data_IF_472042438810
#
_entry.id   IF_472042438810
#
_cell.length_a   1.000
_cell.length_b   1.000
_cell.length_c   1.000
_cell.angle_alpha   90.00
_cell.angle_beta   90.00
_cell.angle_gamma   90.00
#
_symmetry.space_group_name_H-M   'P 1'
#
loop_
_entity.id
_entity.type
_entity.pdbx_description
1 polymer ?
#
# COMPACT_ATOMS: atom_id res chain seq x y z
N UNK A 1 26.83 -21.12 -20.99
CA UNK A 1 25.52 -20.03 -20.58
C UNK A 1 25.72 -19.81 -19.27
N UNK A 2 25.78 -18.62 -18.48
CA UNK A 2 25.90 -18.71 -17.14
C UNK A 2 25.02 -18.81 -16.26
N UNK A 3 24.93 -20.27 -16.05
CA UNK A 3 24.09 -20.85 -15.18
C UNK A 3 24.12 -20.70 -13.25
N UNK A 4 23.79 -19.24 -13.44
CA UNK A 4 23.52 -18.77 -12.14
C UNK A 4 22.11 -19.14 -11.65
N UNK A 5 21.89 -19.55 -10.46
CA UNK A 5 20.30 -19.27 -9.70
C UNK A 5 20.35 -18.21 -8.53
N UNK A 6 19.50 -17.57 -9.27
CA UNK A 6 18.68 -16.04 -8.64
C UNK A 6 17.46 -17.00 -7.93
N UNK A 7 17.47 -16.69 -6.56
CA UNK A 7 15.79 -16.22 -6.27
C UNK A 7 15.12 -14.92 -6.40
N UNK A 8 14.20 -15.11 -6.58
CA UNK A 8 13.74 -13.81 -7.10
C UNK A 8 11.81 -13.80 -6.02
N UNK A 9 12.25 -12.61 -5.61
CA UNK A 9 10.70 -12.32 -4.46
C UNK A 9 9.97 -10.96 -4.97
N UNK A 10 8.62 -10.77 -5.07
CA UNK A 10 8.05 -9.22 -5.31
C UNK A 10 6.76 -8.91 -5.39
N UNK A 11 6.59 -7.88 -5.56
CA UNK A 11 4.75 -7.44 -6.44
C UNK A 11 4.00 -7.92 -7.54
N UNK A 12 3.30 -8.83 -7.95
CA UNK A 12 3.01 -8.76 -9.21
C UNK A 12 2.65 -7.87 -10.22
N UNK A 13 2.85 -7.37 -11.00
CA UNK A 13 2.23 -6.32 -12.23
C UNK A 13 1.55 -7.07 -13.06
N UNK A 14 0.40 -7.06 -13.41
CA UNK A 14 -0.37 -7.70 -14.50
C UNK A 14 -0.08 -7.97 -15.75
N UNK A 15 1.12 -7.88 -16.08
CA UNK A 15 1.70 -7.80 -17.34
C UNK A 15 2.19 -9.34 -17.88
N UNK A 16 1.94 -9.71 -19.17
CA UNK A 16 3.04 -11.01 -19.88
C UNK A 16 3.86 -10.55 -20.76
N UNK A 17 4.72 -11.13 -20.28
CA UNK A 17 5.62 -12.12 -18.96
C UNK A 17 5.69 -11.17 -17.96
N UNK A 18 5.55 -11.57 -16.63
CA UNK A 18 5.41 -11.61 -15.77
C UNK A 18 6.32 -10.36 -15.03
N UNK A 19 5.60 -9.49 -15.02
CA UNK A 19 6.84 -8.49 -14.21
C UNK A 19 6.30 -7.97 -12.67
N UNK A 20 7.70 -8.15 -11.84
CA UNK A 20 7.98 -8.09 -10.84
C UNK A 20 8.35 -6.51 -10.61
N UNK A 21 8.00 -6.40 -9.11
CA UNK A 21 8.92 -5.12 -8.53
C UNK A 21 9.38 -5.87 -7.19
N UNK A 22 10.72 -6.02 -6.91
CA UNK A 22 11.09 -6.69 -6.17
C UNK A 22 12.80 -6.71 -5.81
N UNK A 23 13.26 -7.98 -4.72
CA UNK A 23 14.36 -8.28 -5.16
C UNK A 23 15.18 -9.68 -5.72
N UNK A 24 16.01 -10.00 -5.72
CA UNK A 24 17.03 -10.76 -6.36
C UNK A 24 17.89 -11.78 -5.64
N UNK A 25 18.31 -12.69 -4.57
CA UNK A 25 18.91 -13.18 -4.22
C UNK A 25 19.81 -14.46 -4.99
N UNK A 26 20.83 -13.91 -4.99
CA UNK A 26 21.63 -15.59 -5.40
C UNK A 26 22.05 -16.58 -4.52
N UNK A 27 21.62 -17.90 -4.40
CA UNK A 27 21.87 -18.74 -3.52
C UNK A 27 23.74 -19.32 -3.91
N UNK A 28 25.19 -19.10 -3.16
CA UNK A 28 26.12 -19.71 -3.49
C UNK A 28 27.45 -18.31 -3.72
N UNK A 29 27.87 -18.99 -4.64
CA UNK A 29 29.42 -18.37 -5.19
C UNK A 29 29.22 -17.11 -6.52
N UNK A 30 28.00 -16.21 -6.72
CA UNK A 30 27.60 -15.67 -7.38
C UNK A 30 27.51 -14.23 -7.02
N UNK A 31 27.86 -13.26 -7.84
CA UNK A 31 27.37 -12.05 -7.61
C UNK A 31 26.07 -11.55 -7.42
N UNK A 32 25.31 -10.45 -5.98
CA UNK A 32 24.39 -9.86 -6.28
C UNK A 32 24.31 -9.23 -6.98
N UNK A 33 23.17 -9.37 -8.06
CA UNK A 33 22.10 -8.25 -8.65
C UNK A 33 21.39 -7.12 -7.95
N UNK A 34 22.74 -5.95 -8.08
CA UNK A 34 21.72 -5.32 -6.89
C UNK A 34 20.35 -4.57 -7.63
N UNK A 35 19.19 -5.66 -7.07
CA UNK A 35 18.05 -4.82 -7.67
C UNK A 35 16.89 -4.03 -7.27
N UNK A 36 17.37 -3.51 -6.02
CA UNK A 36 16.71 -2.67 -5.09
C UNK A 36 16.35 -1.55 -5.70
N UNK A 37 16.90 -1.12 -7.60
CA UNK A 37 16.00 -0.29 -7.97
C UNK A 37 15.57 -0.87 -9.57
N UNK A 38 15.27 -2.15 -9.59
CA UNK A 38 15.61 -2.40 -11.19
C UNK A 38 13.83 -3.52 -11.00
N UNK A 39 13.32 -3.46 -11.68
CA UNK A 39 11.99 -4.66 -12.37
C UNK A 39 12.93 -5.83 -12.92
N UNK A 40 12.09 -6.68 -12.35
CA UNK A 40 12.03 -8.00 -12.84
C UNK A 40 11.02 -8.72 -13.76
N UNK A 41 11.56 -9.34 -15.09
CA UNK A 41 11.01 -9.75 -15.83
C UNK A 41 10.92 -11.24 -15.61
N UNK A 42 9.80 -11.85 -15.48
CA UNK A 42 9.83 -13.79 -15.63
C UNK A 42 9.28 -13.98 -16.32
N UNK A 43 10.11 -14.60 -17.49
CA UNK A 43 9.56 -15.66 -18.21
C UNK A 43 9.45 -17.62 -17.98
N UNK A 44 8.02 -17.26 -18.15
CA UNK A 44 7.65 -19.13 -17.93
C UNK A 44 8.29 -18.84 -16.46
N UNK A 45 7.40 -18.16 -15.63
CA UNK A 45 7.58 -18.59 -14.25
C UNK A 45 6.79 -19.65 -13.60
N UNK A 46 7.27 -20.33 -12.29
CA UNK A 46 6.72 -21.33 -11.67
C UNK A 46 5.26 -20.95 -10.78
N UNK A 47 4.40 -21.10 -11.45
CA UNK A 47 2.91 -20.67 -10.86
C UNK A 47 2.55 -20.89 -9.33
N UNK A 48 3.42 -21.85 -9.30
CA UNK A 48 3.33 -22.52 -7.60
C UNK A 48 4.24 -21.70 -6.74
N UNK A 49 4.41 -20.78 -7.22
CA UNK A 49 5.20 -19.32 -6.29
C UNK A 49 4.24 -18.25 -6.25
N UNK A 50 3.53 -17.99 -6.61
CA UNK A 50 2.08 -17.13 -6.96
C UNK A 50 1.57 -17.09 -5.83
N UNK A 51 1.02 -15.78 -5.16
CA UNK A 51 0.41 -15.51 -4.24
C UNK A 51 -0.82 -14.31 -4.87
N UNK A 52 -2.24 -14.08 -4.43
CA UNK A 52 -2.58 -12.99 -5.10
C UNK A 52 -2.26 -11.78 -5.14
N UNK A 53 -0.83 -11.21 -4.95
CA UNK A 53 -0.48 -10.31 -5.44
C UNK A 53 1.20 -10.42 -5.17
N UNK A 54 1.80 -11.42 -5.34
CA UNK A 54 3.02 -11.73 -4.60
C UNK A 54 3.85 -12.71 -5.21
N UNK A 55 5.06 -12.90 -5.99
CA UNK A 55 5.70 -13.96 -6.80
C UNK A 55 6.49 -14.36 -5.66
N UNK A 56 7.53 -15.36 -5.26
CA UNK A 56 8.50 -16.21 -4.76
C UNK A 56 8.78 -17.44 -5.80
N UNK A 57 10.18 -16.86 -6.15
CA UNK A 57 10.38 -18.59 -6.72
C UNK A 57 11.82 -18.36 -8.25
N UNK A 58 12.70 -19.40 -8.01
CA UNK A 58 13.83 -19.55 -8.69
C UNK A 58 13.99 -19.35 -10.14
N UNK A 59 15.20 -19.12 -10.62
CA UNK A 59 15.61 -18.56 -11.79
C UNK A 59 17.17 -18.64 -12.70
N UNK A 60 17.71 -19.15 -13.63
CA UNK A 60 18.52 -19.40 -14.05
C UNK A 60 19.23 -18.69 -15.18
N UNK A 61 18.08 -18.16 -16.39
CA UNK A 61 18.77 -17.03 -16.90
C UNK A 61 18.79 -15.63 -16.36
N UNK A 62 19.70 -14.83 -16.62
CA UNK A 62 19.82 -12.99 -16.12
C UNK A 62 20.11 -13.13 -17.26
N UNK A 63 19.42 -12.06 -18.27
CA UNK A 63 19.63 -11.16 -19.09
C UNK A 63 18.64 -9.47 -18.56
N UNK A 64 20.07 -8.60 -18.68
CA UNK A 64 19.70 -7.47 -18.09
C UNK A 64 19.43 -7.14 -19.49
N UNK A 65 18.29 -5.60 -19.37
CA UNK A 65 17.29 -5.03 -20.47
C UNK A 65 17.52 -3.39 -19.90
N UNK A 66 17.23 -2.51 -20.66
CA UNK A 66 17.60 -1.28 -19.90
C UNK A 66 15.46 -1.04 -20.27
N UNK A 67 14.82 -1.36 -19.53
CA UNK A 67 13.13 -0.46 -18.94
C UNK A 67 12.25 0.44 -18.66
N UNK A 68 11.27 1.16 -18.79
CA UNK A 68 10.61 2.27 -18.05
C UNK A 68 9.92 1.46 -16.85
N UNK A 69 10.32 1.79 -15.56
CA UNK A 69 9.79 1.42 -14.55
C UNK A 69 8.39 1.82 -14.70
N UNK A 70 7.43 1.67 -13.78
CA UNK A 70 5.76 2.10 -13.42
C UNK A 70 6.23 3.68 -12.81
N UNK A 71 7.23 4.45 -12.70
CA UNK A 71 7.53 5.97 -12.54
C UNK A 71 8.19 6.24 -13.50
N UNK A 72 8.44 5.93 -15.20
CA UNK A 72 9.07 6.14 -15.90
C UNK A 72 10.96 6.23 -16.21
N UNK A 73 10.98 5.56 -14.59
CA UNK A 73 12.87 6.03 -14.94
C UNK A 73 13.20 4.41 -15.79
N UNK A 74 14.23 5.08 -16.99
CA UNK A 74 15.47 3.89 -17.51
C UNK A 74 15.77 3.41 -16.30
N UNK A 75 15.10 1.82 -15.86
CA UNK A 75 15.84 1.31 -15.16
C UNK A 75 16.58 -0.58 -15.72
N UNK A 76 17.56 -0.95 -14.76
CA UNK A 76 17.95 -2.26 -15.21
C UNK A 76 16.67 -3.02 -14.90
N UNK A 77 16.18 -4.10 -16.26
CA UNK A 77 15.42 -4.81 -15.95
C UNK A 77 15.99 -6.42 -16.33
N UNK A 78 16.14 -7.14 -15.20
CA UNK A 78 16.71 -8.31 -14.73
C UNK A 78 15.21 -9.48 -15.36
N UNK A 79 15.42 -9.78 -17.02
CA UNK A 79 15.14 -11.10 -17.64
C UNK A 79 15.37 -12.26 -17.21
N UNK A 80 14.56 -13.10 -16.42
CA UNK A 80 14.58 -14.58 -15.87
C UNK A 80 13.81 -15.24 -16.92
N UNK A 81 14.20 -15.88 -17.19
CA UNK A 81 13.90 -17.56 -17.99
C UNK A 81 13.55 -18.81 -17.16
N UNK A 82 12.77 -19.25 -17.34
CA UNK A 82 12.45 -20.74 -16.49
C UNK A 82 14.01 -21.62 -16.96
N UNK A 83 14.08 -22.47 -15.96
CA UNK A 83 15.37 -23.15 -16.41
C UNK A 83 14.84 -24.55 -17.51
N UNK A 84 15.67 -24.51 -18.25
CA UNK A 84 15.81 -25.75 -19.36
C UNK A 84 15.56 -27.03 -18.47
N UNK A 85 15.21 -28.21 -19.35
CA UNK A 85 14.96 -29.51 -18.46
C UNK A 85 16.27 -29.91 -18.24
N UNK A 86 17.49 -29.43 -18.79
CA UNK A 86 18.83 -29.76 -18.40
C UNK A 86 19.10 -29.14 -16.88
N UNK A 87 19.04 -27.99 -16.85
CA UNK A 87 18.87 -26.84 -15.53
C UNK A 87 18.03 -27.34 -14.52
N UNK A 88 17.12 -27.54 -14.94
CA UNK A 88 15.76 -28.05 -14.13
C UNK A 88 16.36 -29.77 -13.60
N UNK A 89 16.85 -30.43 -13.91
CA UNK A 89 17.66 -31.60 -13.58
C UNK A 89 18.80 -31.26 -12.05
N UNK A 90 19.56 -30.01 -12.82
CA UNK A 90 20.54 -29.56 -12.16
C UNK A 90 20.63 -29.27 -10.68
N UNK A 91 19.14 -28.41 -10.82
CA UNK A 91 18.43 -27.79 -9.46
C UNK A 91 18.25 -28.87 -9.07
N UNK A 92 17.89 -29.85 -9.28
CA UNK A 92 17.44 -31.18 -8.19
C UNK A 92 18.73 -31.48 -7.45
N UNK A 93 19.35 -31.80 -8.81
CA UNK A 93 20.77 -32.88 -8.08
C UNK A 93 21.55 -32.07 -7.09
N UNK A 94 21.54 -30.70 -7.34
CA UNK A 94 21.92 -29.47 -5.83
C UNK A 94 20.77 -29.56 -4.73
N UNK A 95 19.68 -29.35 -4.91
CA UNK A 95 18.48 -29.87 -3.62
C UNK A 95 18.81 -30.82 -3.50
N UNK A 96 19.52 -32.28 -4.25
CA UNK A 96 19.23 -33.35 -3.42
C UNK A 96 20.98 -33.54 -2.51
N UNK A 97 22.07 -33.05 -3.28
CA UNK A 97 23.08 -32.81 -2.30
C UNK A 97 22.79 -32.11 -1.14
N UNK A 98 22.08 -30.85 -1.15
CA UNK A 98 22.14 -30.14 0.10
C UNK A 98 21.56 -31.05 0.64
N UNK A 99 20.22 -31.63 0.28
CA UNK A 99 19.45 -32.28 1.14
C UNK A 99 20.66 -33.49 1.90
N UNK A 100 21.12 -33.89 1.20
CA UNK A 100 22.10 -35.44 1.82
C UNK A 100 22.67 -34.49 2.78
N UNK A 101 23.85 -33.45 2.44
CA UNK A 101 24.83 -32.51 3.24
C UNK A 101 23.39 -32.13 4.45
N UNK A 102 22.89 -31.77 4.25
CA UNK A 102 21.97 -31.72 6.05
C UNK A 102 21.62 -32.37 6.23
N UNK A 103 21.13 -33.89 5.75
CA UNK A 103 20.33 -35.03 6.65
C UNK A 103 22.14 -36.07 7.05
N UNK A 104 23.15 -35.32 6.23
CA UNK A 104 24.55 -35.68 7.21
C UNK A 104 25.02 -34.78 8.38
N UNK A 105 25.05 -33.38 8.16
CA UNK A 105 25.15 -32.84 9.23
C UNK A 105 24.20 -32.81 10.73
N UNK A 106 22.61 -33.15 10.31
CA UNK A 106 21.95 -33.39 11.24
C UNK A 106 22.54 -35.11 12.14
N UNK A 107 23.02 -36.03 11.10
CA UNK A 107 23.27 -37.43 11.63
C UNK A 107 24.35 -37.19 12.56
N UNK A 108 25.49 -36.59 12.53
CA UNK A 108 26.31 -36.24 13.32
C UNK A 108 26.25 -35.54 14.12
N UNK A 109 25.12 -34.64 14.52
CA UNK A 109 24.88 -33.37 15.39
C UNK A 109 23.90 -34.33 16.57
N UNK A 110 23.17 -35.79 15.93
CA UNK A 110 22.48 -36.62 16.94
C UNK A 110 23.63 -37.29 18.12
N UNK A 111 24.76 -37.24 17.90
CA UNK A 111 25.24 -37.92 19.16
C UNK A 111 25.65 -36.92 20.43
N UNK A 112 25.44 -35.28 20.33
CA UNK A 112 25.36 -34.29 21.25
C UNK A 112 23.52 -34.30 21.51
N UNK A 113 22.38 -35.32 21.37
CA UNK A 113 21.17 -34.93 21.17
C UNK A 113 20.88 -34.99 22.60
N UNK A 114 21.79 -35.82 23.37
CA UNK A 114 21.13 -36.20 24.87
C UNK A 114 21.42 -34.90 25.59
N UNK A 115 22.73 -34.07 24.76
CA UNK A 115 22.64 -32.86 26.09
C UNK A 115 22.05 -31.49 25.53
N UNK A 116 21.78 -32.22 24.34
CA UNK A 116 20.67 -30.49 23.70
C UNK A 116 19.39 -30.67 24.38
N UNK A 117 19.11 -32.07 24.48
CA UNK A 117 17.69 -32.42 24.76
C UNK A 117 17.45 -31.71 26.41
N UNK A 118 18.31 -31.89 27.06
CA UNK A 118 18.57 -32.01 28.45
C UNK A 118 18.69 -30.39 28.36
N UNK A 119 18.98 -29.51 27.69
CA UNK A 119 19.11 -27.96 27.71
C UNK A 119 17.68 -27.44 27.23
N UNK A 120 17.27 -28.22 25.94
CA UNK A 120 15.97 -27.71 25.39
C UNK A 120 14.82 -27.81 26.74
N UNK A 121 14.78 -28.99 27.20
CA UNK A 121 14.12 -28.94 28.54
C UNK A 121 14.23 -28.10 29.91
N UNK A 122 15.38 -27.47 29.98
CA UNK A 122 16.05 -26.94 31.10
C UNK A 122 15.22 -25.12 30.42
N UNK A 123 15.56 -24.79 29.03
CA UNK A 123 15.16 -23.87 28.61
C UNK A 123 13.58 -23.61 28.70
N UNK A 124 12.79 -24.74 28.52
CA UNK A 124 10.63 -25.01 28.53
C UNK A 124 10.76 -24.37 30.35
N UNK A 125 11.74 -25.39 31.19
CA UNK A 125 11.06 -25.18 32.46
C UNK A 125 11.33 -23.90 32.75
N UNK A 126 12.84 -23.31 32.43
CA UNK A 126 12.68 -21.82 32.86
C UNK A 126 11.29 -20.66 32.48
N UNK A 127 10.93 -20.99 31.03
CA UNK A 127 10.19 -20.13 30.81
C UNK A 127 8.77 -20.43 31.14
N UNK A 128 8.18 -21.91 31.56
CA UNK A 128 7.10 -22.27 31.75
C UNK A 128 6.85 -22.17 33.61
N UNK A 129 8.18 -22.07 34.08
CA UNK A 129 8.13 -21.29 35.86
C UNK A 129 7.43 -19.73 35.76
N UNK A 130 8.24 -18.67 34.72
CA UNK A 130 8.45 -17.71 34.69
C UNK A 130 7.19 -17.14 34.10
N UNK A 131 6.33 -18.18 33.53
CA UNK A 131 4.87 -17.65 32.91
C UNK A 131 4.08 -18.68 32.93
N UNK A 132 2.73 -18.37 32.38
CA UNK A 132 1.58 -19.21 31.98
C UNK A 132 1.99 -19.95 30.49
N UNK A 133 2.12 -21.09 30.91
CA UNK A 133 2.29 -21.96 29.62
C UNK A 133 1.09 -21.52 28.62
N UNK A 134 1.71 -21.86 27.81
CA UNK A 134 1.03 -21.03 26.08
C UNK A 134 0.89 -19.76 26.10
N UNK A 135 1.25 -18.93 26.91
CA UNK A 135 1.28 -17.27 26.63
C UNK A 135 2.21 -16.78 25.62
N UNK A 136 1.22 -16.32 24.42
CA UNK A 136 2.23 -16.10 23.57
C UNK A 136 3.83 -15.49 24.00
N UNK A 137 3.67 -14.51 25.22
CA UNK A 137 4.69 -13.89 24.96
C UNK A 137 6.32 -14.73 25.80
N UNK A 138 5.57 -15.63 26.59
CA UNK A 138 6.53 -17.20 26.59
C UNK A 138 6.68 -17.73 25.93
N UNK A 139 5.86 -17.99 24.87
CA UNK A 139 6.03 -18.84 23.76
C UNK A 139 7.07 -17.59 22.52
N UNK A 140 6.92 -16.84 22.44
CA UNK A 140 8.15 -15.82 21.86
C UNK A 140 9.31 -15.77 22.36
N UNK A 141 9.60 -15.93 23.69
CA UNK A 141 10.57 -15.80 24.03
C UNK A 141 11.39 -16.82 23.98
N UNK A 142 10.57 -18.02 24.21
CA UNK A 142 11.23 -19.17 24.10
C UNK A 142 11.45 -19.67 22.72
N UNK A 143 11.07 -19.35 21.87
CA UNK A 143 10.99 -19.43 20.05
C UNK A 143 12.53 -18.87 20.44
N UNK A 144 12.50 -17.54 20.43
CA UNK A 144 14.21 -16.80 20.11
C UNK A 144 15.31 -17.58 20.98
N UNK A 145 14.81 -17.29 22.35
CA UNK A 145 15.91 -18.36 22.69
C UNK A 145 16.57 -19.55 22.41
N UNK A 146 15.68 -20.68 21.72
CA UNK A 146 16.16 -21.99 21.22
C UNK A 146 16.64 -21.44 19.78
N UNK A 147 15.93 -20.45 19.12
CA UNK A 147 16.82 -20.13 17.72
C UNK A 147 18.52 -19.36 17.93
N UNK A 148 18.42 -18.37 19.12
CA UNK A 148 20.07 -17.99 19.25
C UNK A 148 20.43 -19.19 20.01
N UNK A 149 20.10 -20.15 20.59
CA UNK A 149 21.30 -21.43 20.78
C UNK A 149 21.68 -22.35 19.53
N UNK A 150 20.57 -22.28 18.99
CA UNK A 150 20.62 -23.01 17.13
C UNK A 150 21.76 -22.07 16.46
N UNK A 151 21.67 -20.72 16.89
CA UNK A 151 22.94 -19.72 15.74
C UNK A 151 24.61 -19.94 16.41
N UNK A 152 24.35 -20.14 17.82
CA UNK A 152 25.63 -20.16 18.42
C UNK A 152 26.16 -21.48 18.42
N UNK A 153 25.32 -22.48 18.33
CA UNK A 153 26.06 -23.86 18.46
C UNK A 153 25.75 -24.79 17.12
N UNK A 154 24.96 -24.43 16.45
CA UNK A 154 24.74 -25.01 15.08
C UNK A 154 23.89 -26.60 15.53
N UNK A 155 23.32 -26.83 16.75
CA UNK A 155 23.08 -27.95 17.04
C UNK A 155 21.02 -28.24 16.20
N UNK A 156 20.73 -29.16 15.65
CA UNK A 156 19.70 -28.78 14.76
C UNK A 156 18.33 -28.74 16.07
N UNK A 157 18.42 -29.90 16.85
CA UNK A 157 17.17 -29.82 17.36
C UNK A 157 16.96 -28.47 18.38
N UNK A 158 17.43 -27.72 18.57
CA UNK A 158 17.31 -26.60 19.02
C UNK A 158 16.35 -25.36 17.85
N UNK A 159 16.97 -25.69 16.40
CA UNK A 159 16.21 -25.41 15.58
C UNK A 159 14.50 -26.14 15.40
N UNK A 160 14.82 -27.04 15.32
CA UNK A 160 13.46 -27.80 15.00
C UNK A 160 12.91 -27.72 16.31
N UNK A 161 13.14 -27.46 17.47
CA UNK A 161 12.06 -27.06 18.48
C UNK A 161 11.90 -25.78 19.05
N UNK A 162 12.73 -25.15 17.90
CA UNK A 162 12.15 -23.45 17.68
C UNK A 162 10.91 -22.99 17.36
N UNK A 163 11.12 -24.29 15.85
CA UNK A 163 10.48 -24.06 14.78
C UNK A 163 8.87 -24.99 15.68
N UNK A 164 9.12 -25.55 16.27
CA UNK A 164 7.55 -26.26 16.80
C UNK A 164 7.06 -25.15 17.84
N UNK A 165 7.53 -24.72 18.83
CA UNK A 165 7.25 -23.37 19.43
C UNK A 165 6.51 -22.51 18.64
N UNK A 166 7.79 -22.27 17.45
CA UNK A 166 6.38 -20.69 16.20
C UNK A 166 5.68 -21.72 15.95
N UNK A 167 5.28 -22.94 15.58
CA UNK A 167 4.21 -22.93 15.42
C UNK A 167 2.91 -23.64 16.21
N UNK A 168 3.22 -23.63 17.44
CA UNK A 168 2.03 -23.28 18.56
C UNK A 168 1.78 -21.93 18.47
N UNK A 169 2.61 -21.51 18.79
CA UNK A 169 2.73 -19.84 18.53
C UNK A 169 1.96 -19.36 17.65
N UNK A 170 1.92 -19.46 16.05
CA UNK A 170 0.73 -19.27 15.72
C UNK A 170 -0.47 -19.51 15.56
N UNK A 171 -0.72 -20.60 16.39
CA UNK A 171 -1.97 -20.94 16.73
C UNK A 171 -2.97 -20.20 17.68
N UNK A 172 -1.67 -19.54 18.70
CA UNK A 172 -2.05 -19.12 19.70
C UNK A 172 -2.20 -17.41 19.61
N UNK A 173 -1.34 -17.20 18.90
CA UNK A 173 -1.30 -15.52 18.80
C UNK A 173 -0.48 -15.67 17.44
N UNK A 174 -1.26 -15.14 16.11
CA UNK A 174 -0.56 -15.15 14.94
C UNK A 174 -0.12 -13.74 14.89
N UNK A 175 -0.33 -12.80 15.71
CA UNK A 175 0.33 -11.59 15.59
C UNK A 175 1.67 -11.57 16.67
N UNK A 176 1.65 -12.23 17.36
CA UNK A 176 3.08 -12.45 18.23
C UNK A 176 3.63 -13.58 16.89
N UNK A 177 3.50 -14.61 16.80
CA UNK A 177 4.04 -15.30 15.15
C UNK A 177 4.65 -14.44 14.87
N UNK A 178 4.05 -13.40 13.82
CA UNK A 178 4.65 -12.96 12.95
C UNK A 178 5.61 -11.67 13.36
N UNK A 179 5.65 -11.40 14.45
CA UNK A 179 6.55 -10.25 14.86
C UNK A 179 7.78 -11.06 15.27
N UNK A 180 7.61 -12.55 16.13
CA UNK A 180 8.83 -13.63 16.19
C UNK A 180 9.93 -14.05 15.16
N UNK A 181 8.79 -13.92 14.13
CA UNK A 181 9.83 -14.72 12.51
C UNK A 181 10.74 -13.77 12.07
N UNK A 182 10.83 -13.01 12.41
CA UNK A 182 12.28 -12.13 11.95
C UNK A 182 13.46 -12.91 12.27
N UNK A 183 13.34 -13.64 13.27
CA UNK A 183 14.38 -13.87 13.93
C UNK A 183 15.10 -15.36 13.51
N UNK A 184 13.85 -15.46 12.64
CA UNK A 184 13.96 -17.34 11.82
C UNK A 184 14.44 -16.90 10.38
N UNK A 185 13.91 -16.07 9.78
CA UNK A 185 14.49 -15.88 8.60
C UNK A 185 14.29 -13.96 8.34
N UNK A 186 15.90 -13.78 7.48
CA UNK A 186 15.81 -12.37 7.49
C UNK A 186 14.71 -11.58 6.28
N UNK A 187 14.59 -13.48 5.36
CA UNK A 187 13.55 -12.53 4.18
C UNK A 187 12.64 -12.48 4.16
N UNK A 188 11.60 -12.74 5.07
CA UNK A 188 10.27 -12.56 5.27
C UNK A 188 9.76 -11.46 5.57
N UNK A 189 10.31 -10.36 5.10
CA UNK A 189 9.71 -9.00 5.44
C UNK A 189 8.67 -8.60 4.50
N UNK A 190 8.51 -8.97 3.70
CA UNK A 190 7.04 -8.72 2.70
C UNK A 190 5.75 -9.38 3.27
N UNK A 191 6.02 -10.42 3.29
CA UNK A 191 4.93 -10.89 4.26
C UNK A 191 4.63 -10.84 5.25
N UNK A 192 5.36 -10.75 6.36
CA UNK A 192 4.97 -10.02 7.21
C UNK A 192 4.46 -9.03 7.47
N UNK A 193 5.05 -7.49 6.27
CA UNK A 193 4.39 -6.23 6.20
C UNK A 193 3.04 -6.41 5.83
N UNK A 194 2.58 -7.47 4.76
CA UNK A 194 1.45 -7.59 4.36
C UNK A 194 0.46 -8.21 5.53
N UNK A 195 0.83 -8.79 6.14
CA UNK A 195 -0.03 -9.60 7.21
C UNK A 195 -0.36 -8.30 8.37
N UNK A 196 0.22 -7.34 8.61
CA UNK A 196 0.74 -6.30 9.56
C UNK A 196 -0.21 -4.98 9.01
N UNK A 197 -0.43 -5.07 7.74
CA UNK A 197 -0.74 -3.82 6.53
C UNK A 197 -2.31 -4.24 6.57
N UNK A 198 -2.55 -5.48 6.86
CA UNK A 198 -4.37 -5.86 6.97
C UNK A 198 -4.95 -5.53 7.91
N UNK A 199 -4.11 -5.33 8.83
CA UNK A 199 -4.68 -4.97 10.72
C UNK A 199 -4.61 -2.97 10.62
N UNK A 200 -3.12 -2.87 10.53
CA UNK A 200 -3.13 -1.25 10.53
C UNK A 200 -1.42 -1.00 9.74
N UNK A 201 -1.87 0.11 9.47
CA UNK A 201 -1.06 1.06 8.36
C UNK A 201 0.65 1.48 9.50
N UNK A 202 0.42 1.82 10.58
CA UNK A 202 1.65 2.30 11.31
C UNK A 202 2.04 1.42 12.04
N UNK A 203 1.55 -0.12 12.40
CA UNK A 203 1.94 -1.26 12.94
C UNK A 203 2.35 -2.06 11.74
N UNK A 204 2.20 -1.95 10.34
CA UNK A 204 3.22 -2.62 9.40
C UNK A 204 4.43 -1.73 9.26
N UNK A 205 4.19 -0.37 9.19
CA UNK A 205 5.32 0.61 9.24
C UNK A 205 6.63 0.49 10.42
N UNK A 206 6.02 -0.13 11.66
CA UNK A 206 6.79 -0.01 12.58
C UNK A 206 7.61 -1.08 12.60
N UNK A 207 7.31 -2.06 11.40
CA UNK A 207 8.25 -3.27 11.55
C UNK A 207 9.60 -3.19 10.73
N UNK A 208 9.27 -2.14 9.97
CA UNK A 208 10.66 -1.90 8.66
C UNK A 208 11.79 -0.87 9.56
N UNK A 209 12.92 -1.27 9.37
CA UNK A 209 14.17 -1.08 10.10
C UNK A 209 15.52 -0.19 9.37
N UNK A 210 15.06 -1.14 7.89
CA UNK A 210 16.50 -1.28 6.98
C UNK A 210 15.97 -0.16 5.77
N UNK A 211 16.69 1.02 4.91
CA UNK A 211 16.52 1.15 3.94
C UNK A 211 15.75 0.35 2.82
N UNK A 212 16.37 -0.74 2.80
CA UNK A 212 15.27 -2.03 2.07
C UNK A 212 14.05 -2.19 2.22
N UNK A 213 13.85 -2.17 3.67
CA UNK A 213 12.42 -2.64 4.08
C UNK A 213 11.51 -1.45 3.75
N UNK A 214 12.35 -0.66 4.48
CA UNK A 214 11.24 0.66 4.10
C UNK A 214 11.45 1.01 2.88
N UNK A 215 11.83 0.94 1.56
CA UNK A 215 12.00 1.04 0.45
C UNK A 215 10.60 0.05 0.05
N UNK A 216 10.62 -1.39 0.42
CA UNK A 216 9.45 -2.83 0.10
C UNK A 216 8.36 -1.84 0.51
N UNK A 217 8.28 -1.80 2.13
CA UNK A 217 7.16 -1.41 2.81
C UNK A 217 6.33 -0.16 1.15
N UNK A 218 7.23 0.96 1.07
CA UNK A 218 6.81 1.96 -0.02
C UNK A 218 6.43 1.19 -0.68
N UNK A 219 6.96 0.62 -1.53
CA UNK A 219 6.25 -0.09 -3.17
C UNK A 219 5.13 -0.96 -2.73
N UNK A 220 4.80 -1.07 -1.76
CA UNK A 220 3.72 -1.94 -1.58
C UNK A 220 2.41 -1.37 -1.05
N UNK A 221 2.71 -0.20 -0.26
CA UNK A 221 1.55 1.05 -0.14
C UNK A 221 1.33 1.49 -1.26
N UNK A 222 2.01 1.76 -2.08
CA UNK A 222 1.78 2.43 -3.55
C UNK A 222 1.06 1.61 -4.31
N UNK A 223 0.93 0.23 -4.37
CA UNK A 223 0.41 -0.56 -5.35
C UNK A 223 -0.96 -0.82 -4.40
N UNK A 224 -0.83 -0.43 -3.44
CA UNK A 224 -2.39 -0.39 -2.60
C UNK A 224 -2.97 0.63 -2.54
N UNK A 225 -2.12 1.52 -3.25
CA UNK A 225 -2.95 3.21 -3.31
C UNK A 225 -3.29 3.87 -1.88
N UNK A 226 -2.17 3.34 -0.89
CA UNK A 226 -1.86 4.49 0.04
C UNK A 226 -0.64 5.45 0.09
N UNK A 227 -1.10 6.53 -0.57
CA UNK A 227 -0.09 7.01 -0.91
C UNK A 227 0.64 8.08 0.40
N UNK A 228 -0.13 8.45 0.75
CA UNK A 228 0.41 8.85 2.12
C UNK A 228 1.38 7.89 3.24
N UNK A 229 0.52 6.92 3.38
CA UNK A 229 1.67 5.72 3.77
C UNK A 229 3.11 5.65 2.72
N UNK A 230 2.74 5.60 1.67
CA UNK A 230 3.55 5.24 0.52
C UNK A 230 4.81 5.97 0.65
N UNK A 231 4.38 7.42 0.60
CA UNK A 231 5.43 8.61 1.20
C UNK A 231 6.31 8.39 2.41
N UNK A 232 5.96 8.46 3.36
CA UNK A 232 6.17 7.96 4.69
C UNK A 232 7.27 7.26 4.58
N UNK A 233 7.03 6.03 4.27
CA UNK A 233 7.58 5.07 3.93
C UNK A 233 8.99 5.36 2.64
N UNK A 234 8.80 6.22 1.69
CA UNK A 234 9.65 6.48 0.34
C UNK A 234 11.04 7.59 1.67
N UNK A 235 10.12 8.39 2.06
CA UNK A 235 10.90 9.62 2.99
C UNK A 235 12.07 9.11 3.60
N UNK A 236 11.69 8.34 4.53
CA UNK A 236 12.36 7.39 5.47
C UNK A 236 13.12 6.56 4.72
N UNK A 237 12.80 5.74 4.03
CA UNK A 237 13.87 4.66 3.09
C UNK A 237 14.74 5.93 2.37
N UNK A 238 14.76 7.10 1.92
CA UNK A 238 15.35 7.96 1.50
C UNK A 238 17.01 8.73 2.57
N UNK A 239 16.32 9.03 3.59
CA UNK A 239 16.82 9.54 4.69
C UNK A 239 17.73 8.16 5.38
N UNK A 240 17.56 7.06 5.19
CA UNK A 240 18.60 5.76 5.23
C UNK A 240 19.78 5.67 3.99
N UNK A 241 19.50 6.31 3.26
CA UNK A 241 20.18 5.84 1.92
C UNK A 241 20.02 5.35 0.50
N UNK A 242 18.27 4.99 0.76
CA UNK A 242 17.52 3.74 -0.49
C UNK A 242 17.49 5.35 -1.82
N UNK A 243 17.71 4.62 -2.77
CA UNK A 243 17.69 6.03 -4.02
C UNK A 243 15.68 5.37 -4.12
N UNK A 244 15.13 6.72 -3.83
CA UNK A 244 13.43 7.35 -3.73
C UNK A 244 13.38 7.93 -4.60
N UNK A 245 13.93 9.36 -5.56
CA UNK A 245 13.82 10.19 -5.74
C UNK A 245 12.65 10.51 -6.91
N UNK A 246 12.36 9.24 -7.75
CA UNK A 246 11.03 9.40 -8.79
C UNK A 246 10.21 8.85 -8.03
N UNK A 247 10.19 8.05 -7.36
CA UNK A 247 8.46 7.49 -6.27
C UNK A 247 8.37 8.49 -5.43
N UNK A 248 9.45 9.24 -4.65
CA UNK A 248 9.22 10.08 -3.73
C UNK A 248 8.67 11.41 -4.67
N UNK A 249 9.02 11.76 -5.96
CA UNK A 249 7.87 13.03 -7.00
C UNK A 249 6.82 12.60 -7.59
N UNK A 250 6.50 11.03 -7.78
CA UNK A 250 5.37 10.22 -7.95
C UNK A 250 4.45 10.71 -6.92
N UNK A 251 4.42 9.84 -6.08
CA UNK A 251 4.37 10.36 -4.58
C UNK A 251 3.83 11.61 -4.04
N UNK A 252 4.62 12.50 -3.86
CA UNK A 252 4.72 13.85 -3.98
C UNK A 252 3.00 14.24 -4.43
N UNK A 253 2.90 14.43 -5.55
CA UNK A 253 1.86 14.42 -6.53
C UNK A 253 0.85 13.87 -6.14
N UNK A 254 0.79 12.64 -5.67
CA UNK A 254 -0.57 11.74 -5.67
C UNK A 254 -0.92 11.67 -4.20
N UNK A 255 -0.25 12.16 -3.33
CA UNK A 255 -0.59 12.40 -1.99
C UNK A 255 -1.39 13.55 -1.92
N UNK A 256 -1.05 15.07 -2.61
CA UNK A 256 -1.31 15.76 -2.77
C UNK A 256 -2.88 15.71 -3.47
N UNK A 257 -2.85 14.98 -4.14
CA UNK A 257 -4.21 14.80 -5.12
C UNK A 257 -4.99 14.07 -3.93
N UNK A 258 -4.72 13.43 -3.04
CA UNK A 258 -5.67 12.29 -2.31
C UNK A 258 -5.82 13.55 -1.02
N UNK A 259 -5.43 14.11 -0.26
CA UNK A 259 -5.39 15.31 0.21
C UNK A 259 -6.49 15.96 -0.35
N UNK A 260 -6.48 16.51 -0.85
CA UNK A 260 -7.04 17.93 -2.02
C UNK A 260 -8.24 16.89 -2.48
N UNK A 261 -8.35 15.57 -2.41
CA UNK A 261 -9.55 14.67 -2.92
C UNK A 261 -10.74 15.51 -1.85
N UNK A 262 -9.88 14.49 -0.57
CA UNK A 262 -10.83 14.57 0.46
C UNK A 262 -11.42 16.22 1.29
N UNK A 263 -10.95 17.26 0.96
CA UNK A 263 -11.09 18.62 0.71
C UNK A 263 -12.10 19.24 -0.36
N UNK A 264 -11.80 18.37 -1.35
CA UNK A 264 -13.00 18.52 -2.26
C UNK A 264 -14.52 18.16 -1.65
N UNK A 265 -14.33 16.96 -1.44
CA UNK A 265 -15.43 15.98 -0.80
C UNK A 265 -16.00 17.34 -0.07
N UNK A 266 -15.66 17.44 0.96
CA UNK A 266 -15.82 18.86 1.67
C UNK A 266 -16.54 20.25 1.24
N UNK A 267 -15.80 20.38 0.30
CA UNK A 267 -16.30 21.84 0.07
C UNK A 267 -17.64 21.09 -0.91
N UNK A 268 -17.55 20.04 -1.69
CA UNK A 268 -18.70 19.42 -2.32
C UNK A 268 -20.56 19.69 -1.71
N UNK A 269 -19.79 18.94 -0.43
CA UNK A 269 -21.25 19.05 0.75
C UNK A 269 -21.04 20.31 1.04
N UNK A 270 -20.54 21.41 1.15
CA UNK A 270 -20.79 22.65 1.99
C UNK A 270 -21.61 23.65 0.23
N UNK A 271 -20.87 22.75 -1.00
CA UNK A 271 -21.47 23.86 -2.07
C UNK A 271 -22.86 23.50 -2.21
N UNK A 272 -23.47 21.52 -2.14
CA UNK A 272 -24.63 20.98 -2.53
C UNK A 272 -25.37 21.89 -1.30
N UNK A 273 -25.29 21.93 0.04
CA UNK A 273 -25.99 22.91 0.75
C UNK A 273 -26.35 24.04 0.87
N UNK A 274 -25.13 24.96 -0.03
CA UNK A 274 -25.65 26.57 -0.71
C UNK A 274 -26.63 26.48 -1.36
N UNK A 275 -26.88 25.74 -2.33
CA UNK A 275 -27.27 25.36 -3.76
C UNK A 275 -29.15 25.21 -3.06
N UNK A 276 -28.77 23.93 -2.34
CA UNK A 276 -30.24 23.77 -1.90
C UNK A 276 -30.85 24.50 -1.04
N UNK A 277 -30.06 25.50 -0.61
CA UNK A 277 -30.49 26.84 0.13
C UNK A 277 -31.15 27.95 -0.48
N UNK A 278 -30.32 27.80 -1.67
CA UNK A 278 -31.08 28.72 -2.71
C UNK A 278 -32.06 28.16 -3.39
N UNK A 279 -32.17 26.74 -3.90
CA UNK A 279 -33.32 27.00 -4.39
C UNK A 279 -34.73 26.58 -3.52
N UNK A 280 -34.60 26.55 -2.52
CA UNK A 280 -35.75 26.96 -1.32
C UNK A 280 -35.84 28.37 -1.28
N UNK A 281 -34.97 28.71 -1.27
CA UNK A 281 -35.29 30.64 -1.29
C UNK A 281 -36.35 30.94 -2.86
N UNK A 282 -35.74 30.27 -4.10
CA UNK A 282 -36.24 30.82 -4.88
C UNK A 282 -37.75 29.63 -4.78
N UNK A 283 -37.89 28.92 -4.51
CA UNK A 283 -38.96 28.16 -4.39
C UNK A 283 -40.44 29.08 -3.49
N UNK A 284 -40.07 29.31 -2.50
CA UNK A 284 -40.65 30.33 -1.99
C UNK A 284 -41.92 31.53 -3.04
N UNK A 285 -41.34 31.75 -3.55
CA UNK A 285 -41.56 32.83 -4.66
C UNK A 285 -41.68 32.58 -6.31
N UNK A 286 -41.22 31.25 -6.65
CA UNK A 286 -41.72 31.06 -8.14
C UNK A 286 -43.27 30.49 -8.38
N UNK A 287 -44.08 31.24 -9.21
CA UNK A 287 -45.56 31.43 -9.11
C UNK A 287 -45.93 29.45 -9.53
N UNK A 288 -45.45 28.59 -10.49
CA UNK A 288 -45.72 27.56 -10.70
C UNK A 288 -45.91 27.17 -9.61
N UNK A 289 -45.56 27.08 -8.13
CA UNK A 289 -45.70 25.83 -6.90
C UNK A 289 -46.76 26.75 -5.88
N UNK A 290 -47.15 27.93 -6.21
CA UNK A 290 -47.99 28.64 -5.28
C UNK A 290 -49.52 28.91 -5.66
N UNK A 291 -49.69 29.09 -7.28
CA UNK A 291 -51.30 28.91 -7.47
C UNK A 291 -52.14 29.76 -7.61
N UNK A 292 -51.34 30.95 -7.42
CA UNK A 292 -51.72 32.55 -7.62
C UNK A 292 -50.76 33.58 -8.61
N UNK A 293 -51.22 33.32 -10.00
CA UNK A 293 -50.80 34.33 -11.05
C UNK A 293 -51.07 35.43 -10.35
N UNK A 294 -50.65 36.63 -9.37
CA UNK A 294 -50.86 37.80 -9.25
C UNK A 294 -50.24 38.30 -8.73
N UNK A 295 -49.68 37.42 -7.14
CA UNK A 295 -48.54 38.44 -6.39
C UNK A 295 -47.32 38.53 -7.09
N UNK A 296 -47.40 39.78 -6.98
CA UNK A 296 -45.71 40.36 -7.10
C UNK A 296 -44.91 39.70 -5.87
N UNK A 297 -43.62 39.01 -6.40
CA UNK A 297 -42.87 38.64 -5.48
C UNK A 297 -41.89 39.67 -5.11
N UNK A 298 -41.94 39.28 -3.38
CA UNK A 298 -41.29 40.41 -2.54
C UNK A 298 -39.74 40.47 -3.56
N UNK A 299 -39.04 42.08 -3.27
CA UNK A 299 -38.05 42.13 -3.73
C UNK A 299 -37.07 41.55 -2.90
N UNK A 300 -36.21 40.54 -3.33
CA UNK A 300 -34.83 40.05 -2.71
C UNK A 300 -34.06 41.19 -2.03
N UNK A 301 -33.69 41.39 -0.63
CA UNK A 301 -32.86 42.26 -0.08
C UNK A 301 -31.93 42.56 -0.68
N UNK A 302 -31.05 42.80 -1.18
CA UNK A 302 -29.67 42.53 -1.84
C UNK A 302 -28.65 42.59 -0.08
N UNK A 303 -28.80 43.25 0.80
CA UNK A 303 -28.02 42.63 1.84
C UNK A 303 -27.50 41.39 2.51
N UNK A 304 -28.96 40.84 2.51
CA UNK A 304 -29.69 39.28 2.56
C UNK A 304 -29.10 38.39 1.77
N UNK A 305 -28.78 38.69 0.89
CA UNK A 305 -29.27 38.11 -0.56
C UNK A 305 -27.26 37.71 -0.72
N UNK A 306 -26.62 38.82 -0.37
CA UNK A 306 -25.18 39.02 -0.08
C UNK A 306 -24.35 38.09 1.45
N UNK A 307 -25.23 38.26 2.25
CA UNK A 307 -25.16 37.63 3.72
C UNK A 307 -25.23 35.95 3.26
N UNK A 308 -26.21 36.17 2.59
CA UNK A 308 -26.61 34.32 2.92
C UNK A 308 -26.20 34.00 1.96
N UNK A 309 -25.67 34.13 0.64
CA UNK A 309 -25.65 33.35 -0.50
C UNK A 309 -24.08 33.98 -1.43
N UNK A 310 -23.94 35.27 -1.67
CA UNK A 310 -22.64 35.98 -2.57
C UNK A 310 -21.30 35.56 -1.57
N UNK A 311 -21.83 35.98 -0.12
CA UNK A 311 -20.43 35.43 0.39
C UNK A 311 -20.00 34.38 0.79
N UNK A 312 -20.68 33.45 1.27
CA UNK A 312 -20.62 31.76 0.95
C UNK A 312 -20.16 30.98 -0.25
N UNK A 313 -20.40 31.64 -0.80
CA UNK A 313 -20.34 31.53 -2.84
C UNK A 313 -18.87 32.01 -2.85
N UNK A 314 -18.58 33.68 -2.61
CA UNK A 314 -17.00 33.81 -2.76
C UNK A 314 -15.82 32.93 -1.52
N UNK A 315 -16.80 32.29 -0.77
CA UNK A 315 -15.31 31.59 0.34
C UNK A 315 -15.13 29.93 -0.47
N UNK A 316 -16.45 29.94 -1.40
CA UNK A 316 -15.81 28.62 -1.54
C UNK A 316 -15.59 28.55 -3.19
N UNK A 317 -15.61 29.74 -3.71
CA UNK A 317 -14.95 29.81 -4.68
C UNK A 317 -13.61 29.73 -4.56
N UNK A 318 -13.02 30.43 -3.42
CA UNK A 318 -11.62 30.75 -3.11
C UNK A 318 -10.87 29.62 -2.21
N UNK A 319 -11.89 28.54 -1.79
CA UNK A 319 -11.58 27.14 -1.13
C UNK A 319 -11.34 26.13 -2.40
N UNK A 320 -12.12 26.45 -3.63
CA UNK A 320 -12.06 25.07 -4.73
C UNK A 320 -10.48 25.79 -5.24
N UNK A 321 -10.66 27.18 -5.32
CA UNK A 321 -9.08 27.85 -6.11
C UNK A 321 -7.65 27.25 -5.57
N UNK A 322 -7.71 26.79 -4.39
CA UNK A 322 -7.14 26.84 -3.61
C UNK A 322 -6.55 25.38 -4.10
N UNK A 323 -7.29 24.31 -4.30
CA UNK A 323 -7.33 23.05 -4.84
C UNK A 323 -6.50 23.02 -5.85
N UNK A 324 -4.92 22.44 -6.10
CA UNK A 324 -4.16 22.53 -7.61
C UNK A 324 -4.05 21.03 -8.04
N UNK A 325 -4.66 20.17 -7.23
CA UNK A 325 -4.03 18.97 -7.83
C UNK A 325 -5.07 17.76 -8.28
N UNK A 326 -6.19 18.20 -7.80
CA UNK A 326 -7.62 17.63 -8.70
C UNK A 326 -8.09 18.42 -9.59
N UNK A 327 -8.93 17.51 -10.16
CA UNK A 327 -9.84 18.00 -11.58
C UNK A 327 -10.90 18.74 -10.85
N UNK A 328 -11.24 19.71 -11.07
CA UNK A 328 -12.64 20.65 -10.88
C UNK A 328 -13.32 21.29 -12.05
N UNK A 329 -13.20 20.85 -12.71
CA UNK A 329 -13.44 21.58 -13.95
C UNK A 329 -15.12 21.86 -14.18
N UNK A 330 -16.00 21.00 -13.39
CA UNK A 330 -17.19 20.79 -13.47
C UNK A 330 -17.41 21.60 -12.28
N UNK A 331 -17.27 21.32 -10.92
CA UNK A 331 -17.35 22.33 -9.62
C UNK A 331 -16.94 23.70 -9.91
N UNK A 332 -16.23 24.29 -10.84
CA UNK A 332 -15.65 25.66 -11.63
C UNK A 332 -16.71 25.79 -12.40
N UNK A 333 -16.96 25.58 -13.52
CA UNK A 333 -18.43 25.66 -14.11
C UNK A 333 -19.76 25.92 -13.32
N UNK A 334 -20.07 25.16 -12.78
CA UNK A 334 -21.17 25.10 -12.02
C UNK A 334 -21.01 26.68 -10.96
N UNK A 335 -19.73 26.34 -10.32
CA UNK A 335 -19.66 27.73 -9.49
C UNK A 335 -20.14 29.47 -10.19
N UNK A 336 -19.49 29.57 -11.17
CA UNK A 336 -19.89 30.08 -12.23
C UNK A 336 -21.41 30.64 -12.67
N UNK A 337 -21.86 29.27 -12.77
CA UNK A 337 -23.52 30.03 -13.46
C UNK A 337 -24.42 30.29 -12.30
N UNK A 338 -23.85 29.84 -11.01
CA UNK A 338 -24.60 29.84 -9.32
C UNK A 338 -24.29 31.17 -9.17
N UNK A 339 -23.14 32.20 -9.19
CA UNK A 339 -22.88 33.44 -9.26
C UNK A 339 -24.00 34.04 -10.15
N UNK A 340 -23.85 33.64 -11.54
CA UNK A 340 -24.56 34.22 -12.55
C UNK A 340 -25.73 34.07 -11.86
N UNK A 341 -26.57 33.33 -11.21
CA UNK A 341 -28.20 33.43 -10.65
C UNK A 341 -28.22 34.45 -9.59
N UNK A 342 -27.39 34.49 -8.85
CA UNK A 342 -27.57 35.93 -7.54
C UNK A 342 -27.21 36.81 -8.36
N UNK A 343 -26.32 37.04 -8.79
CA UNK A 343 -26.38 38.03 -9.85
C UNK A 343 -27.54 38.93 -10.23
N UNK A 344 -28.22 37.98 -11.12
CA UNK A 344 -29.52 38.39 -11.80
C UNK A 344 -30.75 38.30 -10.47
N UNK A 345 -30.58 37.36 -9.58
CA UNK A 345 -31.62 37.80 -9.01
C UNK A 345 -31.08 39.10 -7.75
N UNK A 346 -29.87 39.53 -7.93
CA UNK A 346 -29.39 40.93 -7.15
C UNK A 346 -30.05 41.99 -7.84
N UNK A 347 -29.79 41.56 -9.38
CA UNK A 347 -29.90 42.91 -10.84
C UNK A 347 -31.56 43.04 -10.45
N UNK A 348 -32.82 41.86 -10.66
CA UNK A 348 -33.60 41.55 -10.87
C UNK A 348 -34.82 41.52 -9.71
N UNK A 349 -34.46 41.41 -8.43
CA UNK A 349 -35.18 41.33 -7.42
C UNK A 349 -36.57 40.85 -7.06
N UNK A 350 -37.24 40.79 -8.10
CA UNK A 350 -38.34 40.11 -8.33
C UNK A 350 -38.66 38.70 -9.05
N UNK A 351 -37.82 38.70 -10.24
CA UNK A 351 -37.40 37.35 -11.25
C UNK A 351 -36.88 36.23 -10.97
N UNK A 352 -37.54 35.60 -9.67
CA UNK A 352 -36.98 34.47 -9.04
C UNK A 352 -36.82 33.54 -10.58
N UNK A 353 -37.66 33.30 -11.53
CA UNK A 353 -37.91 32.30 -12.46
C UNK A 353 -36.86 32.16 -13.17
N UNK A 354 -35.94 33.41 -13.32
CA UNK A 354 -34.96 33.51 -14.43
C UNK A 354 -34.41 33.41 -13.78
N UNK A 355 -33.55 33.26 -12.20
CA UNK A 355 -32.63 33.32 -11.19
C UNK A 355 -32.74 31.66 -11.65
N UNK A 356 -33.81 30.65 -11.29
CA UNK A 356 -33.54 29.44 -10.90
C UNK A 356 -33.37 28.43 -12.17
N UNK A 357 -33.72 29.49 -13.67
CA UNK A 357 -33.46 28.71 -15.09
C UNK A 357 -31.70 28.53 -14.95
N UNK A 358 -31.09 29.79 -14.25
CA UNK A 358 -29.67 29.88 -13.99
C UNK A 358 -28.84 29.08 -13.42
N UNK A 359 -30.00 28.30 -11.71
CA UNK A 359 -29.59 27.76 -11.34
C UNK A 359 -29.73 26.19 -12.01
N UNK A 360 -30.45 25.88 -11.92
CA UNK A 360 -30.61 24.90 -12.99
C UNK A 360 -29.45 24.56 -13.90
N UNK A 361 -29.13 25.38 -14.97
CA UNK A 361 -27.88 25.54 -15.36
C UNK A 361 -26.32 25.04 -14.33
N UNK A 362 -26.52 25.92 -13.62
CA UNK A 362 -25.27 25.09 -12.58
C UNK A 362 -25.36 23.50 -12.01
N UNK A 363 -26.94 23.18 -11.49
CA UNK A 363 -26.65 21.57 -11.31
C UNK A 363 -26.74 20.42 -12.30
N UNK A 364 -27.09 21.20 -13.47
CA UNK A 364 -26.81 20.49 -14.58
C UNK A 364 -25.43 20.37 -14.82
N UNK A 365 -24.30 21.04 -14.61
CA UNK A 365 -22.99 20.84 -14.45
C UNK A 365 -22.46 19.41 -13.51
N UNK A 366 -23.02 19.77 -12.76
CA UNK A 366 -22.75 18.74 -11.34
C UNK A 366 -23.02 17.25 -12.04
N UNK A 367 -24.29 17.11 -12.18
CA UNK A 367 -24.97 16.03 -12.88
C UNK A 367 -24.67 15.22 -14.20
N UNK A 368 -23.80 16.03 -14.81
CA UNK A 368 -23.17 15.28 -16.23
C UNK A 368 -21.52 15.17 -15.69
N UNK A 369 -21.41 15.22 -14.53
CA UNK A 369 -19.83 14.63 -13.85
C UNK A 369 -20.21 12.78 -13.20
N UNK A 370 -21.50 13.10 -13.13
CA UNK A 370 -21.99 11.32 -11.99
C UNK A 370 -22.28 10.88 -13.48
N UNK A 371 -22.56 10.55 -14.59
CA UNK A 371 -23.63 10.20 -15.44
C UNK A 371 -21.62 9.31 -16.72
N UNK A 372 -20.20 9.57 -16.20
CA UNK A 372 -19.02 9.39 -16.82
C UNK A 372 -18.46 8.49 -16.06
#
# INVERSE_FOLDING_TARGET
MNDKLYYVQGYIDQRSPLYVIGSSTAEGNHRLANSSTAGMIIQNPDKSGYSQSGYAGYHYYLRSEKRKNIFGETIDVYVFGAPTAAMQKNITAKKNAYTKADANLRKSNKQFDSVVNNWINAVKKHYKGAGKPNDPNTLAAMAIHLKALYMDTGAYAFDDEAKSVLAVLKKTSESTHWGVRNVFDEGDFRERFQYFLKKDVNVALSIAHTPEQYKAAAEILYTKKNYSAAKLAADEAQALGANMKQMLAELNKLAAEDKEQEQLKAWQQSYAALIKKFEAELAKYNPEKNGEAGASAPQANKEEIDAQFSKPLAKLKTELAALKSVEKNHEEASLTSFEGAIRYLTMNPTDYVAAAALLDAAINFLETKDMK
#
